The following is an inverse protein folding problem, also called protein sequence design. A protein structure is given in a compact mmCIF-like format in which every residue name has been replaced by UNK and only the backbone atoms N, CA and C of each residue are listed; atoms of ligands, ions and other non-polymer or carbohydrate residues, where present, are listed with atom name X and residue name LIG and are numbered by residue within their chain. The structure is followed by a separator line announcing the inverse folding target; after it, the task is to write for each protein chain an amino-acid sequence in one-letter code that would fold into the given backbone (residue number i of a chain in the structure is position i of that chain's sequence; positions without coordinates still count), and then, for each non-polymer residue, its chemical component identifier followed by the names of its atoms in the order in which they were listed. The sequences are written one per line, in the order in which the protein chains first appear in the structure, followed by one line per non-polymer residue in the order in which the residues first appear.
data_IF_992161431518
#
_entry.id   IF_992161431518
#
_cell.length_a   1.000
_cell.length_b   1.000
_cell.length_c   1.000
_cell.angle_alpha   90.00
_cell.angle_beta   90.00
_cell.angle_gamma   90.00
#
_symmetry.space_group_name_H-M   'P 1'
#
loop_
_entity.id
_entity.type
_entity.pdbx_description
1 polymer ?
#
# COMPACT_ATOMS: atom_id res chain seq x y z
N UNK A 1 14.36 -24.30 -22.27
CA UNK A 1 12.60 -23.54 -22.47
C UNK A 1 12.12 -22.83 -21.62
N UNK A 2 12.44 -22.81 -20.22
CA UNK A 2 12.14 -22.41 -19.18
C UNK A 2 12.83 -20.86 -19.28
N UNK A 3 13.72 -20.15 -20.09
CA UNK A 3 14.24 -18.62 -19.89
C UNK A 3 13.50 -17.75 -20.73
N UNK A 4 13.10 -18.52 -21.98
CA UNK A 4 12.15 -17.16 -22.77
C UNK A 4 10.63 -16.82 -22.47
N UNK A 5 10.06 -17.93 -21.35
CA UNK A 5 8.50 -17.58 -20.94
C UNK A 5 8.73 -16.44 -20.06
N UNK A 6 10.14 -16.78 -19.02
CA UNK A 6 10.44 -15.71 -17.97
C UNK A 6 10.84 -14.23 -18.62
N UNK A 7 11.14 -14.02 -19.53
CA UNK A 7 11.61 -12.38 -20.28
C UNK A 7 10.83 -12.43 -20.70
N UNK A 8 9.23 -12.88 -21.24
CA UNK A 8 8.21 -12.26 -22.11
C UNK A 8 7.70 -11.85 -20.98
N UNK A 9 7.08 -12.73 -19.49
CA UNK A 9 7.05 -11.90 -18.47
C UNK A 9 7.18 -10.04 -17.95
N UNK A 10 8.82 -10.24 -18.14
CA UNK A 10 9.51 -9.01 -17.20
C UNK A 10 9.12 -8.05 -18.56
N UNK A 11 9.01 -8.17 -19.87
CA UNK A 11 8.61 -7.51 -20.81
C UNK A 11 7.91 -6.14 -20.23
N UNK A 12 6.61 -6.77 -19.92
CA UNK A 12 5.42 -5.69 -19.27
C UNK A 12 5.77 -5.40 -18.13
N UNK A 13 7.02 -5.49 -17.36
CA UNK A 13 7.31 -4.79 -16.01
C UNK A 13 8.47 -3.49 -16.17
N UNK A 14 8.36 -3.38 -17.30
CA UNK A 14 9.30 -2.45 -17.78
C UNK A 14 10.82 -2.38 -17.50
N UNK A 15 11.48 -1.20 -17.30
CA UNK A 15 13.02 -1.01 -16.99
C UNK A 15 13.50 -1.56 -15.76
N UNK A 16 14.49 -2.45 -15.90
CA UNK A 16 15.40 -3.00 -14.76
C UNK A 16 16.10 -1.93 -13.78
N UNK A 17 16.30 -1.73 -12.75
CA UNK A 17 16.68 -1.19 -11.89
C UNK A 17 18.40 -1.36 -12.17
N UNK A 18 18.76 -0.27 -12.34
CA UNK A 18 18.55 1.42 -11.56
C UNK A 18 17.51 2.67 -12.77
N UNK A 19 17.41 1.53 -13.91
CA UNK A 19 17.64 2.29 -15.56
C UNK A 19 16.17 2.74 -14.96
N UNK A 20 15.47 2.80 -14.17
CA UNK A 20 13.92 3.94 -14.25
C UNK A 20 14.18 5.02 -13.29
N UNK A 21 14.98 4.58 -11.86
CA UNK A 21 14.67 5.56 -10.73
C UNK A 21 14.61 7.14 -11.09
N UNK A 22 15.76 7.57 -12.29
CA UNK A 22 15.62 9.23 -12.77
C UNK A 22 14.18 9.50 -13.16
N UNK A 23 13.39 8.74 -13.68
CA UNK A 23 12.56 8.95 -14.21
C UNK A 23 11.76 9.32 -13.30
N UNK A 24 11.68 9.34 -11.84
CA UNK A 24 10.74 9.17 -10.40
C UNK A 24 11.50 10.10 -9.34
N UNK A 25 12.46 11.08 -9.38
CA UNK A 25 12.64 11.89 -8.67
C UNK A 25 11.48 12.63 -8.88
N UNK A 26 11.77 13.57 -7.36
CA UNK A 26 10.92 14.38 -6.96
C UNK A 26 10.61 15.60 -8.26
N UNK A 27 11.94 16.05 -8.79
CA UNK A 27 12.38 16.90 -10.14
C UNK A 27 11.22 16.19 -10.85
N UNK A 28 11.84 15.15 -11.55
CA UNK A 28 10.60 14.46 -12.51
C UNK A 28 10.00 14.62 -12.52
N UNK A 29 8.86 14.30 -11.28
CA UNK A 29 7.71 14.13 -11.06
C UNK A 29 7.15 15.98 -10.99
N UNK A 30 7.64 16.73 -10.92
CA UNK A 30 7.53 18.34 -10.84
C UNK A 30 7.69 18.78 -12.27
N UNK A 31 7.72 17.90 -13.06
CA UNK A 31 7.39 18.45 -14.83
C UNK A 31 6.29 18.60 -15.33
N UNK A 32 5.67 19.90 -15.60
CA UNK A 32 4.44 19.81 -16.39
C UNK A 32 3.85 19.06 -17.00
N UNK A 33 2.80 18.78 -17.26
CA UNK A 33 2.03 17.74 -18.61
C UNK A 33 1.69 18.65 -19.45
N UNK A 34 1.83 18.17 -21.00
CA UNK A 34 1.18 19.00 -22.15
C UNK A 34 -0.62 18.97 -21.63
N UNK A 35 -0.82 20.11 -22.13
CA UNK A 35 -2.64 19.96 -22.03
C UNK A 35 -3.61 18.98 -22.52
N UNK A 36 -2.73 18.25 -23.37
CA UNK A 36 -3.14 16.35 -23.87
C UNK A 36 -3.02 15.44 -23.41
N UNK A 37 -1.93 15.59 -22.96
CA UNK A 37 -1.41 14.37 -21.81
C UNK A 37 -2.16 14.42 -20.92
N UNK A 38 -2.15 15.66 -19.57
CA UNK A 38 -3.21 16.24 -18.83
C UNK A 38 -4.60 15.07 -18.89
N UNK A 39 -5.33 15.73 -19.72
CA UNK A 39 -6.51 14.87 -20.23
C UNK A 39 -6.37 13.62 -20.38
N UNK A 40 -5.78 12.66 -20.96
CA UNK A 40 -5.56 11.54 -21.28
C UNK A 40 -5.14 10.94 -19.92
N UNK A 41 -4.04 11.35 -19.02
CA UNK A 41 -3.70 10.92 -17.61
C UNK A 41 -4.85 10.95 -17.08
N UNK A 42 -5.47 12.14 -16.91
CA UNK A 42 -6.74 11.67 -15.78
C UNK A 42 -7.58 10.53 -16.13
N UNK A 43 -8.15 10.46 -17.39
CA UNK A 43 -9.23 9.50 -18.12
C UNK A 43 -8.70 8.15 -17.77
N UNK A 44 -7.38 7.76 -17.58
CA UNK A 44 -6.43 6.64 -17.70
C UNK A 44 -6.58 6.54 -16.16
N UNK A 45 -6.01 7.39 -15.27
CA UNK A 45 -6.20 7.54 -14.21
C UNK A 45 -7.09 6.76 -13.47
N UNK A 46 -8.12 7.80 -13.61
CA UNK A 46 -9.47 7.04 -13.53
C UNK A 46 -10.26 5.98 -13.01
N UNK A 47 -10.04 5.18 -14.61
CA UNK A 47 -10.07 3.76 -14.74
C UNK A 47 -9.46 3.25 -14.24
N UNK A 48 -7.69 3.50 -13.75
CA UNK A 48 -7.13 2.63 -13.45
C UNK A 48 -7.02 2.19 -11.77
N UNK A 49 -7.67 3.20 -11.30
CA UNK A 49 -7.65 3.48 -10.17
C UNK A 49 -9.42 2.49 -9.56
N UNK A 50 -9.84 2.45 -10.04
CA UNK A 50 -11.24 1.50 -10.05
C UNK A 50 -10.79 0.52 -10.12
N UNK A 51 -9.76 0.21 -11.22
CA UNK A 51 -9.46 -1.17 -11.16
C UNK A 51 -8.82 -1.76 -9.99
N UNK A 52 -7.94 -0.57 -9.46
CA UNK A 52 -7.16 -0.91 -7.90
C UNK A 52 -7.76 -1.33 -6.92
N UNK A 53 -9.23 -0.36 -6.66
CA UNK A 53 -10.27 -0.43 -5.72
C UNK A 53 -10.82 -2.01 -5.64
N UNK A 54 -11.44 -2.42 -7.15
CA UNK A 54 -11.35 -4.20 -6.89
C UNK A 54 -10.56 -4.80 -6.94
N UNK A 55 -9.39 -4.74 -7.40
CA UNK A 55 -8.31 -5.55 -6.67
C UNK A 55 -8.03 -5.59 -5.14
N UNK A 56 -8.35 -4.07 -4.18
CA UNK A 56 -8.32 -3.99 -2.95
C UNK A 56 -9.20 -4.83 -2.34
N UNK A 57 -10.26 -5.36 -3.29
CA UNK A 57 -11.77 -6.14 -2.53
C UNK A 57 -11.49 -7.58 -3.42
N UNK A 58 -10.97 -8.59 -3.88
CA UNK A 58 -10.35 -9.88 -4.33
C UNK A 58 -9.89 -9.76 -3.51
N UNK A 59 -10.10 -11.61 -3.42
CA UNK A 59 -9.86 -12.60 -2.95
C UNK A 59 -8.01 -12.67 -3.23
N UNK A 60 -7.09 -12.61 -2.08
CA UNK A 60 -5.75 -12.87 -1.76
C UNK A 60 -4.89 -13.84 -3.00
N UNK A 61 -4.26 -12.81 -3.70
CA UNK A 61 -3.36 -13.52 -4.57
C UNK A 61 -3.87 -13.26 -6.19
N UNK A 62 -5.18 -12.57 -6.32
CA UNK A 62 -5.77 -12.08 -7.31
C UNK A 62 -4.50 -11.13 -8.01
N UNK A 63 -3.95 -10.33 -7.44
CA UNK A 63 -2.68 -9.53 -8.29
C UNK A 63 -1.58 -10.24 -8.96
N UNK A 64 -1.78 -11.39 -9.20
CA UNK A 64 -1.11 -12.43 -10.56
C UNK A 64 -2.07 -12.14 -11.86
N UNK A 65 -3.21 -12.43 -11.70
CA UNK A 65 -4.11 -12.35 -12.52
C UNK A 65 -4.50 -10.79 -13.12
N UNK A 66 -4.54 -10.07 -12.07
CA UNK A 66 -4.90 -8.27 -12.33
C UNK A 66 -3.28 -7.83 -12.99
N UNK A 67 -2.00 -8.14 -12.81
CA UNK A 67 -0.68 -7.48 -13.61
C UNK A 67 -0.91 -7.88 -14.87
N UNK A 68 -1.70 -8.53 -15.72
CA UNK A 68 -2.15 -8.89 -17.07
C UNK A 68 -3.01 -7.45 -17.63
N UNK A 69 -3.88 -7.13 -16.84
CA UNK A 69 -4.55 -6.14 -17.20
C UNK A 69 -4.24 -4.32 -16.52
N UNK A 70 -3.61 -4.67 -15.21
CA UNK A 70 -3.28 -3.22 -15.00
C UNK A 70 -1.60 -3.27 -15.61
N UNK A 71 -1.76 -2.50 -16.79
CA UNK A 71 -0.14 -2.31 -16.97
C UNK A 71 0.40 -1.17 -16.73
N UNK A 72 1.51 -1.61 -16.60
CA UNK A 72 2.61 -0.45 -16.57
C UNK A 72 2.02 1.02 -17.27
N UNK A 73 1.83 1.33 -18.15
CA UNK A 73 1.39 2.37 -18.61
C UNK A 73 0.45 3.40 -18.05
N UNK A 74 -0.95 2.33 -18.16
CA UNK A 74 -2.06 2.58 -16.85
C UNK A 74 -1.46 2.59 -15.18
N UNK A 75 -0.68 2.58 -14.97
CA UNK A 75 0.02 2.96 -13.30
C UNK A 75 0.87 4.08 -13.59
N UNK A 76 1.66 4.19 -14.46
CA UNK A 76 1.92 5.65 -14.89
C UNK A 76 0.95 6.89 -15.06
N UNK A 77 -0.14 6.68 -15.74
CA UNK A 77 -1.13 7.48 -15.80
C UNK A 77 -1.63 7.94 -14.30
N UNK A 78 -1.83 7.39 -13.68
CA UNK A 78 -1.99 7.78 -12.11
C UNK A 78 -1.13 8.59 -11.54
N UNK A 79 -0.04 8.30 -11.49
CA UNK A 79 1.54 8.98 -11.37
C UNK A 79 1.57 10.66 -11.98
N UNK A 80 1.34 10.30 -13.40
CA UNK A 80 1.37 11.97 -13.93
C UNK A 80 -0.20 12.54 -13.44
N UNK A 81 -1.39 11.95 -13.32
CA UNK A 81 -2.33 12.78 -13.06
C UNK A 81 -2.04 13.28 -11.50
N UNK A 82 -1.28 12.13 -10.81
CA UNK A 82 -1.43 12.99 -9.22
C UNK A 82 -0.46 14.05 -9.03
N UNK A 83 0.04 14.40 -10.09
CA UNK A 83 0.28 15.69 -10.54
C UNK A 83 -0.42 17.29 -10.14
N UNK A 84 -1.53 17.04 -10.51
CA UNK A 84 -2.56 17.40 -10.32
C UNK A 84 -3.56 17.61 -8.86
N UNK A 85 -3.53 18.63 -8.51
CA UNK A 85 -4.42 18.13 -6.70
C UNK A 85 -5.33 17.65 -6.93
N UNK A 86 -6.64 17.99 -7.78
CA UNK A 86 -7.76 17.45 -7.82
C UNK A 86 -7.61 15.80 -8.02
N UNK A 87 -6.69 15.54 -8.99
CA UNK A 87 -6.98 14.30 -8.53
C UNK A 87 -6.24 12.99 -7.60
N UNK A 88 -5.59 13.52 -6.32
CA UNK A 88 -4.87 13.20 -5.02
C UNK A 88 -6.18 12.79 -4.68
N UNK A 89 -6.64 13.49 -4.66
CA UNK A 89 -8.17 13.12 -3.79
C UNK A 89 -8.85 11.37 -4.26
N UNK A 90 -8.62 11.04 -5.24
CA UNK A 90 -9.10 9.81 -5.70
C UNK A 90 -8.46 8.52 -4.89
N UNK A 91 -6.97 8.89 -4.82
CA UNK A 91 -6.15 8.00 -4.32
C UNK A 91 -6.50 7.83 -3.05
N UNK A 92 -7.22 8.55 -2.14
CA UNK A 92 -7.48 8.52 -0.61
C UNK A 92 -8.86 7.24 0.06
N UNK A 93 -8.56 6.38 -0.80
CA UNK A 93 -9.10 5.20 -0.59
C UNK A 93 -8.49 4.20 -0.05
N UNK A 94 -8.85 3.34 1.06
CA UNK A 94 -8.06 2.67 1.71
C UNK A 94 -7.71 1.62 1.09
N UNK A 95 -8.85 1.03 0.12
CA UNK A 95 -8.81 -0.18 -0.91
C UNK A 95 -7.72 0.25 -2.03
N UNK A 96 -6.94 1.55 -2.40
CA UNK A 96 -6.27 1.39 -3.29
C UNK A 96 -4.80 1.01 -2.69
N UNK A 97 -4.51 0.98 -1.10
CA UNK A 97 -3.21 1.17 -0.42
C UNK A 97 -3.55 -0.83 -0.81
N UNK A 98 -4.40 -1.72 -0.61
CA UNK A 98 -4.72 -2.72 -0.33
C UNK A 98 -4.36 -3.46 -1.70
N UNK A 99 -5.23 -2.82 -2.87
CA UNK A 99 -4.58 -2.75 -4.28
C UNK A 99 -3.24 -2.92 -4.70
N UNK A 100 -2.90 -1.57 -4.31
CA UNK A 100 -0.86 -1.79 -4.83
C UNK A 100 -0.55 -2.75 -3.74
N UNK A 101 -0.85 -3.22 -3.08
CA UNK A 101 -0.03 -4.50 -1.78
C UNK A 101 0.11 -5.93 -2.93
N UNK A 102 -1.42 -5.74 -3.76
CA UNK A 102 -1.50 -7.33 -4.49
C UNK A 102 -0.51 -7.22 -5.68
N UNK A 103 -1.04 -5.69 -6.08
CA UNK A 103 -0.29 -5.77 -7.17
C UNK A 103 1.41 -5.26 -7.14
N UNK A 104 1.87 -5.10 -5.87
CA UNK A 104 3.30 -5.58 -5.81
C UNK A 104 3.55 -6.94 -5.63
N UNK A 105 2.88 -7.28 -4.73
CA UNK A 105 3.49 -8.96 -4.79
C UNK A 105 2.85 -9.69 -6.17
N UNK A 106 2.51 -9.05 -6.74
CA UNK A 106 2.74 -9.93 -8.29
C UNK A 106 3.94 -10.08 -9.14
N UNK A 107 4.96 -9.24 -8.56
CA UNK A 107 6.14 -9.22 -9.36
C UNK A 107 7.17 -9.40 -8.09
N UNK A 108 8.16 -10.46 -8.06
CA UNK A 108 9.34 -10.52 -7.40
C UNK A 108 10.78 -10.64 -8.49
N UNK A 109 11.55 -9.81 -7.92
CA UNK A 109 11.91 -8.72 -6.49
C UNK A 109 10.74 -7.59 -6.91
N UNK A 110 10.22 -7.07 -6.19
CA UNK A 110 9.35 -5.96 -6.39
C UNK A 110 9.96 -4.51 -6.66
N UNK A 111 11.61 -4.53 -6.40
CA UNK A 111 12.05 -2.90 -7.15
C UNK A 111 12.67 -3.27 -7.81
N UNK A 112 13.30 -5.16 -7.86
CA UNK A 112 13.88 -4.64 -9.29
C UNK A 112 13.44 -4.89 -10.54
N UNK A 113 12.28 -4.25 -10.70
CA UNK A 113 11.38 -3.46 -11.62
C UNK A 113 10.72 -2.44 -11.55
N UNK A 114 10.62 -1.76 -12.93
CA UNK A 114 9.69 -0.36 -13.09
C UNK A 114 8.17 -0.31 -12.39
N UNK A 115 7.30 -1.65 -12.91
CA UNK A 115 5.99 -1.67 -12.33
C UNK A 115 6.03 -1.73 -10.56
N UNK A 116 6.61 -2.30 -9.98
CA UNK A 116 6.90 -2.75 -8.44
C UNK A 116 6.61 -1.43 -7.99
N UNK A 117 8.11 -1.21 -8.18
CA UNK A 117 8.68 0.55 -7.91
C UNK A 117 6.88 1.50 -7.87
N UNK A 118 6.64 1.72 -9.42
CA UNK A 118 5.66 2.44 -9.59
C UNK A 118 4.20 2.31 -8.59
N UNK A 119 4.06 0.98 -8.62
CA UNK A 119 3.17 0.41 -7.75
C UNK A 119 3.19 0.69 -6.20
N UNK A 120 4.63 0.80 -6.17
CA UNK A 120 4.80 1.37 -4.91
C UNK A 120 4.79 3.14 -4.24
N UNK A 121 4.93 3.57 -5.57
CA UNK A 121 5.12 5.28 -5.62
C UNK A 121 3.34 5.30 -5.23
N UNK A 122 2.34 4.84 -6.10
CA UNK A 122 1.07 5.09 -5.73
C UNK A 122 0.62 4.70 -4.54
N UNK A 123 1.25 3.97 -3.67
CA UNK A 123 0.59 3.15 -2.43
C UNK A 123 1.49 4.02 -1.54
N UNK A 124 2.20 5.01 -1.60
CA UNK A 124 2.97 6.14 -1.11
C UNK A 124 1.87 7.21 -0.63
N UNK A 125 1.65 7.18 -2.05
CA UNK A 125 0.26 8.76 -2.58
C UNK A 125 -1.08 8.31 -1.25
N UNK A 126 -1.05 7.10 -1.73
CA UNK A 126 -2.52 7.28 -1.13
C UNK A 126 -2.44 6.90 0.41
N UNK A 127 -1.16 6.51 1.15
CA UNK A 127 -1.56 6.35 2.56
C UNK A 127 -1.63 7.98 2.61
N UNK A 128 -0.39 8.68 2.27
CA UNK A 128 -0.89 10.31 2.59
C UNK A 128 -1.70 10.70 2.33
N UNK A 129 -3.01 10.57 1.24
CA UNK A 129 -3.76 11.02 1.18
C UNK A 129 -5.08 10.75 1.72
N UNK A 130 -5.15 9.26 2.15
CA UNK A 130 -5.86 9.07 3.85
C UNK A 130 -5.52 9.39 4.71
N UNK A 131 -4.26 9.66 5.02
CA UNK A 131 -3.66 10.26 6.38
C UNK A 131 -4.16 12.08 6.36
N UNK A 132 -4.24 12.74 5.15
CA UNK A 132 -4.97 14.31 4.93
C UNK A 132 -6.09 14.19 4.75
N UNK A 133 -6.71 13.23 4.28
CA UNK A 133 -8.73 13.64 4.37
C UNK A 133 -9.24 13.07 6.11
N UNK A 134 -8.08 11.90 6.78
CA UNK A 134 -8.73 11.37 8.02
C UNK A 134 -8.02 12.85 8.85
N UNK A 135 -7.51 13.60 8.50
CA UNK A 135 -7.27 14.53 9.46
C UNK A 135 -7.35 16.21 9.01
N UNK A 136 -8.86 16.20 7.90
CA UNK A 136 -9.27 17.82 7.97
C UNK A 136 -8.00 18.55 7.23
N UNK A 137 -6.94 18.01 6.87
CA UNK A 137 -5.84 18.89 6.14
C UNK A 137 -6.01 18.54 4.54
N UNK A 138 -6.96 17.89 3.82
CA UNK A 138 -6.70 17.44 2.51
C UNK A 138 -7.56 18.89 1.79
N UNK A 139 -8.67 19.08 1.98
CA UNK A 139 -8.45 20.74 1.05
C UNK A 139 -7.73 22.22 1.35
N UNK A 140 -7.09 22.07 2.73
CA UNK A 140 -5.83 22.95 2.62
C UNK A 140 -4.83 22.46 1.90
N UNK A 141 -4.32 21.71 1.71
CA UNK A 141 -3.21 20.70 1.04
C UNK A 141 -3.54 20.75 -0.22
N UNK A 142 -4.52 20.67 -0.78
CA UNK A 142 -4.63 20.77 -2.46
C UNK A 142 -4.48 21.95 -2.79
N UNK A 143 -5.41 22.88 -2.07
CA UNK A 143 -5.17 24.85 -2.18
C UNK A 143 -3.85 25.21 -2.73
N UNK A 144 -3.17 24.81 -1.49
CA UNK A 144 -2.03 25.18 -1.85
C UNK A 144 -1.04 24.93 -2.52
N UNK A 145 -1.22 23.72 -2.73
CA UNK A 145 -0.76 22.78 -4.21
C UNK A 145 -1.36 23.55 -5.44
N UNK A 146 -2.41 23.81 -5.62
CA UNK A 146 -2.67 24.51 -6.94
C UNK A 146 -2.00 25.66 -7.08
N UNK A 147 -1.68 26.50 -5.99
CA UNK A 147 -1.22 27.25 -5.90
C UNK A 147 0.49 27.55 -6.35
N UNK A 148 0.86 26.49 -6.08
CA UNK A 148 2.42 26.16 -6.50
C UNK A 148 2.92 25.62 -7.61
N UNK A 149 4.24 25.76 -8.37
CA UNK A 149 4.66 24.83 -9.18
C UNK A 149 4.83 23.18 -9.05
N UNK A 150 5.57 23.15 -7.78
CA UNK A 150 5.85 21.69 -7.48
C UNK A 150 5.03 21.52 -6.62
N UNK A 151 3.64 20.79 -6.85
CA UNK A 151 2.35 20.01 -5.83
C UNK A 151 2.77 18.95 -5.21
N UNK A 152 3.70 18.38 -5.68
CA UNK A 152 3.85 16.73 -5.17
C UNK A 152 5.11 17.06 -3.53
N UNK A 153 5.47 17.89 -3.48
CA UNK A 153 6.51 18.59 -2.91
C UNK A 153 6.15 18.88 -1.72
N UNK A 154 5.29 19.83 -1.70
CA UNK A 154 4.44 20.32 -0.98
C UNK A 154 3.20 19.26 -0.23
N UNK A 155 2.80 18.52 -0.81
CA UNK A 155 1.99 17.36 -0.19
C UNK A 155 2.57 16.12 0.56
N UNK A 156 4.04 16.00 0.29
CA UNK A 156 4.99 15.23 1.40
C UNK A 156 5.15 16.09 2.81
N UNK A 157 5.36 17.60 2.27
CA UNK A 157 5.85 18.25 3.32
C UNK A 157 4.55 18.21 4.52
N UNK A 158 3.26 18.65 4.16
CA UNK A 158 2.13 18.02 5.17
C UNK A 158 1.75 16.76 5.54
N UNK A 159 1.96 15.83 4.95
CA UNK A 159 2.01 14.47 5.41
C UNK A 159 3.37 14.56 6.29
N UNK A 160 4.12 14.96 6.05
CA UNK A 160 5.35 14.62 7.28
C UNK A 160 5.18 15.61 8.52
N UNK A 161 4.01 17.14 8.48
CA UNK A 161 3.95 17.90 9.12
C UNK A 161 2.83 17.06 10.14
N UNK A 162 2.16 16.57 9.74
CA UNK A 162 1.11 15.40 10.61
C UNK A 162 1.84 14.57 11.06
N UNK A 163 2.82 13.68 10.10
CA UNK A 163 3.24 12.60 10.96
C UNK A 163 4.14 13.41 12.16
N UNK A 164 4.79 14.12 12.50
CA UNK A 164 5.06 15.35 13.36
C UNK A 164 4.43 15.35 14.37
N UNK A 165 3.06 15.97 14.36
CA UNK A 165 2.27 16.24 15.21
C UNK A 165 1.39 15.00 16.06
N UNK A 166 1.53 14.03 15.68
CA UNK A 166 1.00 12.81 15.82
C UNK A 166 1.85 12.52 16.31
N UNK A 167 3.04 11.79 16.37
CA UNK A 167 3.89 11.55 17.23
C UNK A 167 3.96 12.43 18.21
N UNK A 168 3.94 13.67 18.69
CA UNK A 168 3.88 14.51 19.66
C UNK A 168 3.15 14.46 20.80
N UNK A 169 1.68 13.99 20.10
CA UNK A 169 0.53 14.06 20.53
C UNK A 169 0.26 12.36 21.08
N UNK A 170 1.54 11.23 20.77
CA UNK A 170 1.03 9.77 21.45
C UNK A 170 0.88 8.76 20.46
N UNK A 171 0.69 9.16 19.00
CA UNK A 171 0.36 8.21 18.18
C UNK A 171 -0.96 7.77 17.87
N UNK A 172 -2.10 8.32 18.20
CA UNK A 172 -3.01 8.11 18.23
C UNK A 172 -4.23 8.20 17.14
N UNK A 173 -3.59 8.43 16.38
CA UNK A 173 -4.42 8.86 14.89
C UNK A 173 -3.89 7.63 13.70
N UNK A 174 -2.31 7.18 13.93
CA UNK A 174 -1.63 6.26 13.34
C UNK A 174 -2.28 4.74 13.39
N UNK A 175 -3.12 4.90 14.93
CA UNK A 175 -3.39 3.34 14.93
C UNK A 175 -4.98 3.61 14.21
N UNK A 176 -5.98 4.69 14.35
CA UNK A 176 -7.34 4.74 13.85
C UNK A 176 -7.09 4.55 12.04
N UNK A 177 -5.90 5.05 11.58
CA UNK A 177 -5.51 4.71 9.78
C UNK A 177 -5.03 3.49 9.74
N UNK A 178 -4.32 2.68 10.86
CA UNK A 178 -4.23 1.22 10.78
C UNK A 178 -6.04 0.56 10.37
N UNK A 179 -6.76 1.10 11.32
CA UNK A 179 -8.22 0.49 11.67
C UNK A 179 -8.61 0.58 10.03
N UNK A 180 -8.34 1.67 8.94
CA UNK A 180 -8.80 1.54 8.03
C UNK A 180 -8.07 0.71 7.00
N UNK A 181 -7.33 -0.08 6.89
CA UNK A 181 -6.15 -0.88 6.44
C UNK A 181 -6.44 -2.04 6.99
N UNK A 182 -6.52 -3.44 6.14
CA UNK A 182 -6.64 -4.68 7.06
C UNK A 182 -5.26 -5.03 7.41
N UNK A 183 -5.03 -5.48 8.33
CA UNK A 183 -4.02 -6.02 9.30
C UNK A 183 -3.67 -7.17 8.38
N UNK A 184 -3.70 -7.74 7.63
CA UNK A 184 -3.58 -8.59 6.52
C UNK A 184 -2.31 -7.93 5.51
N UNK A 185 -3.48 -6.64 5.05
CA UNK A 185 -2.49 -5.97 4.02
C UNK A 185 -1.34 -5.21 4.64
N UNK A 186 -1.10 -4.78 5.56
CA UNK A 186 -0.06 -4.27 6.17
C UNK A 186 0.89 -5.28 6.62
N UNK A 187 0.79 -6.20 6.69
CA UNK A 187 1.79 -7.93 7.42
C UNK A 187 2.36 -7.91 5.90
N UNK A 188 1.19 -7.90 4.77
CA UNK A 188 2.11 -8.50 3.70
C UNK A 188 2.90 -7.06 2.82
N UNK A 189 2.22 -5.52 3.37
CA UNK A 189 3.23 -4.75 2.84
C UNK A 189 4.98 -5.31 3.37
N UNK A 190 4.53 -5.47 4.98
CA UNK A 190 5.90 -5.66 5.85
C UNK A 190 6.94 -6.65 4.88
N UNK A 191 6.11 -7.46 4.80
CA UNK A 191 6.84 -8.92 4.05
C UNK A 191 7.52 -8.58 2.60
N UNK A 192 6.83 -8.02 1.67
CA UNK A 192 7.72 -7.59 0.65
C UNK A 192 8.57 -6.24 0.80
N UNK A 193 8.11 -5.44 1.76
CA UNK A 193 9.50 -4.43 2.28
C UNK A 193 10.31 -5.29 2.32
N UNK A 194 10.40 -6.58 3.04
CA UNK A 194 11.70 -6.96 3.96
C UNK A 194 12.53 -7.90 3.12
N UNK A 195 11.24 -8.98 2.04
CA UNK A 195 12.13 -9.54 1.16
C UNK A 195 13.04 -8.94 0.22
N UNK A 196 12.71 -7.59 0.07
CA UNK A 196 13.46 -6.66 -0.95
C UNK A 196 14.20 -5.43 -0.13
N UNK A 197 14.74 -5.69 1.32
CA UNK A 197 15.24 -4.82 1.96
C UNK A 197 16.51 -3.92 1.57
N UNK A 198 17.27 -4.57 0.59
CA UNK A 198 18.72 -4.05 0.43
C UNK A 198 17.63 -2.56 -1.07
N UNK A 199 17.33 -2.87 -2.01
CA UNK A 199 16.66 -2.18 -2.86
C UNK A 199 16.31 -0.94 -2.13
N UNK A 200 14.58 -1.63 -1.06
CA UNK A 200 14.24 -0.93 -0.29
C UNK A 200 14.95 0.52 0.24
N UNK A 201 15.60 -0.22 0.64
CA UNK A 201 16.72 1.16 1.83
C UNK A 201 17.01 1.97 0.79
N UNK A 202 17.66 1.79 -0.61
CA UNK A 202 17.66 2.74 -1.83
C UNK A 202 16.87 3.76 -2.12
N UNK A 203 15.27 2.87 -1.71
CA UNK A 203 14.51 3.88 -2.27
C UNK A 203 13.81 4.91 -1.21
N UNK A 204 14.41 4.41 0.20
CA UNK A 204 14.44 5.41 0.98
C UNK A 204 15.43 6.87 0.75
N UNK A 205 16.36 6.64 0.44
CA UNK A 205 17.45 7.16 -0.03
C UNK A 205 16.95 8.23 -0.99
N UNK A 206 16.46 7.51 -2.43
CA UNK A 206 15.80 8.44 -3.23
C UNK A 206 14.67 9.40 -2.66
N UNK A 207 13.70 8.44 -2.24
CA UNK A 207 12.41 9.53 -2.06
C UNK A 207 12.39 10.73 -0.91
N UNK A 208 13.64 10.69 -0.41
CA UNK A 208 13.68 11.65 1.12
C UNK A 208 12.78 11.24 2.07
N UNK A 209 13.12 11.08 3.23
CA UNK A 209 12.23 10.63 4.54
C UNK A 209 11.06 11.35 4.37
N UNK A 210 10.76 12.63 3.98
CA UNK A 210 9.48 13.40 3.82
C UNK A 210 8.60 12.84 2.75
N UNK A 211 9.03 12.08 1.57
CA UNK A 211 7.84 10.68 0.75
C UNK A 211 7.36 9.98 1.37
N UNK A 212 8.08 9.26 2.66
CA UNK A 212 7.99 8.08 2.74
C UNK A 212 7.23 7.81 4.83
N UNK A 213 7.10 9.51 5.19
CA UNK A 213 6.80 9.53 7.01
C UNK A 213 5.48 8.65 6.76
N UNK A 214 4.64 9.02 6.37
CA UNK A 214 3.11 8.14 6.37
C UNK A 214 3.02 6.89 6.28
N UNK A 215 3.81 6.26 5.24
CA UNK A 215 4.40 4.78 4.97
C UNK A 215 4.76 3.87 6.77
N UNK A 216 6.00 5.00 7.19
CA UNK A 216 6.80 4.73 8.39
C UNK A 216 5.55 5.05 9.42
N UNK A 217 5.31 5.47 9.54
CA UNK A 217 3.93 5.88 11.01
C UNK A 217 2.72 4.70 10.72
N UNK A 218 2.28 4.44 9.46
CA UNK A 218 1.55 3.19 9.27
C UNK A 218 1.93 2.07 9.73
N UNK A 219 3.38 2.17 9.43
CA UNK A 219 4.08 1.14 9.77
C UNK A 219 4.57 -0.10 11.20
N UNK A 220 4.67 1.47 11.74
CA UNK A 220 4.57 1.49 13.04
C UNK A 220 3.63 1.11 14.01
N UNK A 221 2.79 1.84 13.94
CA UNK A 221 1.14 1.98 14.46
C UNK A 221 1.11 0.50 14.32
N UNK A 222 0.79 -0.46 12.87
CA UNK A 222 0.61 -1.61 13.37
C UNK A 222 1.69 -2.56 14.25
N UNK A 223 2.65 -2.56 13.73
CA UNK A 223 4.18 -3.23 14.99
C UNK A 223 3.55 -3.00 16.19
N UNK A 224 3.23 -2.06 16.65
CA UNK A 224 2.61 -0.96 17.81
C UNK A 224 1.28 -2.22 18.25
N UNK A 225 0.37 -2.54 17.70
CA UNK A 225 -1.09 -2.30 18.05
C UNK A 225 -0.94 -3.98 17.95
N UNK A 226 -0.17 -4.87 17.47
CA UNK A 226 0.29 -6.30 17.26
C UNK A 226 1.08 -6.85 18.48
N UNK A 227 2.01 -5.39 18.95
CA UNK A 227 2.40 -6.25 20.58
C UNK A 227 1.29 -5.93 21.33
N UNK A 228 0.80 -5.30 21.30
CA UNK A 228 -0.26 -4.41 22.32
C UNK A 228 -1.37 -6.49 22.71
N UNK A 229 -1.67 -6.58 21.23
CA UNK A 229 -2.26 -7.52 21.43
C UNK A 229 -1.96 -8.98 21.55
N UNK A 230 -0.54 -9.16 21.64
CA UNK A 230 0.48 -10.45 21.78
C UNK A 230 0.49 -10.03 23.15
N UNK A 231 0.59 -8.94 24.14
CA UNK A 231 0.81 -8.77 25.48
C UNK A 231 -0.31 -8.96 26.05
N UNK A 232 -1.86 -8.46 25.86
CA UNK A 232 -3.14 -9.03 26.55
C UNK A 232 -3.13 -10.71 26.13
N UNK A 233 -2.97 -11.19 25.28
CA UNK A 233 -2.88 -12.73 25.17
C UNK A 233 -1.84 -13.62 26.22
N UNK A 234 -1.14 -12.81 26.14
CA UNK A 234 0.04 -13.41 27.35
C UNK A 234 -0.53 -13.33 28.37
N UNK A 235 -0.92 -12.35 29.03
CA UNK A 235 -1.63 -12.11 30.40
C UNK A 235 -2.53 -12.20 30.59
N UNK A 236 -3.94 -12.37 29.95
CA UNK A 236 -5.19 -13.17 29.64
C UNK A 236 -5.43 -14.19 29.47
N UNK A 237 -4.63 -14.85 28.58
CA UNK A 237 -4.47 -16.05 28.14
C UNK A 237 -4.22 -17.60 28.89
N UNK A 238 -3.79 -16.64 30.32
CA UNK A 238 -3.36 -17.88 31.51
C UNK A 238 -4.31 -18.41 32.02
N UNK A 239 -5.49 -17.89 31.91
CA UNK A 239 -6.48 -18.62 32.62
C UNK A 239 -7.69 -19.03 31.85
N UNK A 240 -7.23 -20.37 31.05
CA UNK A 240 -8.08 -21.48 31.26
C UNK A 240 -7.08 -22.69 31.32
N UNK A 241 -6.88 -23.33 32.13
CA UNK A 241 -5.95 -24.42 32.84
C UNK A 241 -6.83 -25.33 33.72
N UNK A 242 -7.71 -25.96 33.68
CA UNK A 242 -8.33 -26.87 34.40
C UNK A 242 -9.01 -26.53 35.99
N UNK A 243 -10.31 -27.35 35.93
CA UNK A 243 -10.77 -27.94 36.25
C UNK A 243 -12.37 -28.59 36.05
N UNK A 244 -12.18 -30.42 35.33
CA UNK A 244 -12.80 -31.39 36.33
C UNK A 244 -13.96 -30.94 36.51
N UNK A 245 -15.39 -31.98 36.49
CA UNK A 245 -15.40 -33.53 35.46
C UNK A 245 -16.77 -34.07 35.17
N UNK A 246 -16.87 -34.68 34.92
CA UNK A 246 -17.79 -35.98 34.30
C UNK A 246 -19.48 -35.61 34.64
N UNK A 247 -20.52 -35.56 33.61
CA UNK A 247 -21.69 -36.81 34.05
C UNK A 247 -21.48 -38.02 32.41
N UNK A 248 -21.01 -39.16 33.17
CA UNK A 248 -21.23 -40.44 32.36
C UNK A 248 -22.95 -40.59 32.71
N UNK A 249 -23.54 -41.16 31.69
CA UNK A 249 -24.47 -42.20 31.10
C UNK A 249 -25.39 -42.22 29.92
N UNK A 250 -25.74 -42.98 29.02
CA UNK A 250 -25.98 -44.20 28.62
C UNK A 250 -27.08 -44.08 28.20
N UNK A 251 -27.72 -44.33 26.79
CA UNK A 251 -28.12 -45.55 26.25
C UNK A 251 -28.42 -45.10 25.31
N UNK A 252 -28.16 -46.22 23.39
CA UNK A 252 -28.25 -47.41 23.53
C UNK A 252 -27.61 -47.93 22.19
N UNK A 253 -26.61 -48.68 21.98
CA UNK A 253 -26.47 -50.09 21.57
C UNK A 253 -27.53 -50.44 20.40
N UNK A 254 -27.17 -50.85 19.12
CA UNK A 254 -26.58 -51.42 18.50
C UNK A 254 -26.78 -52.30 17.71
N UNK A 255 -25.83 -53.22 17.16
CA UNK A 255 -25.92 -54.00 15.62
C UNK A 255 -25.60 -53.21 14.43
N UNK A 256 -24.64 -53.85 13.51
CA UNK A 256 -23.64 -54.78 13.61
C UNK A 256 -23.16 -54.90 11.74
N UNK A 257 -21.42 -54.27 12.08
CA UNK A 257 -20.42 -55.66 11.76
C UNK A 257 -21.18 -56.53 11.09
N UNK A 258 -19.88 -56.15 9.23
CA UNK A 258 -19.57 -57.25 8.65
C UNK A 258 -20.58 -57.68 7.51
N UNK A 259 -20.40 -57.40 6.22
CA UNK A 259 -19.85 -57.96 5.10
C UNK A 259 -19.61 -56.87 3.99
#
# INVERSE_FOLDING_TARGET
MLTTLNNERHGSWGRVFPGYFKSYTNQALAAPLSPSEDASARINATKTIQWIIALGMAPKGAGIEANRYISLPMLKSIIDAAKIPEEVQRLADPRVVTGCVELMASVEPVFEHEYGYVCFRILNLAIGACMLRQFGQFDRTMERMSSAPVSLVLFWSDVAALVHWDIKRGGRLALGLCGEFTAGTLDRLVELLHSDQKQYFIVLKVLQSTGLAGLMLVLRANLQSQYIERYKQRRFGRKSGTTLQSTSLAIHAGLASVY
#
